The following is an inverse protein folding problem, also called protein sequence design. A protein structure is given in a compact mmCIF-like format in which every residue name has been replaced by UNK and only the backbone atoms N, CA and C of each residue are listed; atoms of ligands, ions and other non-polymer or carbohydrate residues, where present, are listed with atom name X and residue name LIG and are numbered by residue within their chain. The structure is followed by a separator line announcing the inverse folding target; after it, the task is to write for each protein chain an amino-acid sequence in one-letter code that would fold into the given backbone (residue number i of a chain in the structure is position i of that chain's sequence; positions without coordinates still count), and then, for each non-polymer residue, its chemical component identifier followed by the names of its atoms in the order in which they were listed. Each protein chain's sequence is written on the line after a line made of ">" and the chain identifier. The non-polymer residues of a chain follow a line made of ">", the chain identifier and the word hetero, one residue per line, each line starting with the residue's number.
data_IF_089622139752
#
_entry.id   IF_089622139752
#
_cell.length_a   1.000
_cell.length_b   1.000
_cell.length_c   1.000
_cell.angle_alpha   90.00
_cell.angle_beta   90.00
_cell.angle_gamma   90.00
#
_symmetry.space_group_name_H-M   'P 1'
#
loop_
_entity.id
_entity.type
_entity.pdbx_description
1 polymer ?
#
# COMPACT_ATOMS: atom_id res chain seq x y z
N UNK A 1 11.37 8.75 -11.05
CA UNK A 1 10.88 9.40 -10.74
C UNK A 1 9.32 9.66 -10.68
N UNK A 2 8.78 8.32 -9.26
CA UNK A 2 7.74 7.75 -8.97
C UNK A 2 7.14 7.35 -7.52
N UNK A 3 8.41 6.97 -7.16
CA UNK A 3 8.72 6.44 -5.62
C UNK A 3 8.18 6.89 -4.54
N UNK A 4 8.32 7.88 -4.66
CA UNK A 4 7.85 8.84 -3.36
C UNK A 4 6.46 8.97 -2.85
N UNK A 5 5.77 9.36 -4.45
CA UNK A 5 3.54 8.74 -4.13
C UNK A 5 3.60 7.92 -3.76
N UNK A 6 3.98 6.42 -4.46
CA UNK A 6 4.04 4.88 -4.16
C UNK A 6 4.04 4.89 -2.35
N UNK A 7 5.32 5.45 -2.31
CA UNK A 7 5.55 5.33 -0.82
C UNK A 7 4.61 5.60 0.02
N UNK A 8 4.04 6.73 -0.23
CA UNK A 8 3.26 7.69 0.91
C UNK A 8 1.86 7.42 0.78
N UNK A 9 1.26 6.64 -0.47
CA UNK A 9 -0.02 6.07 -0.24
C UNK A 9 -0.13 4.84 0.20
N UNK A 10 1.06 3.52 -0.04
CA UNK A 10 1.80 2.63 1.00
C UNK A 10 1.67 3.16 2.35
N UNK A 11 2.10 3.85 2.65
CA UNK A 11 2.01 4.37 3.95
C UNK A 11 0.35 4.44 4.64
N UNK A 12 0.19 4.97 4.07
CA UNK A 12 -1.25 5.59 3.93
C UNK A 12 -2.57 4.29 3.85
N UNK A 13 -2.05 3.48 3.38
CA UNK A 13 -2.71 2.20 3.05
C UNK A 13 -2.52 1.76 4.35
N UNK A 14 -1.35 1.25 4.83
CA UNK A 14 -1.09 1.09 6.28
C UNK A 14 -1.46 1.44 7.18
N UNK A 15 -1.71 2.80 7.21
CA UNK A 15 -2.72 3.55 8.46
C UNK A 15 -4.00 3.61 8.59
N UNK A 16 -4.82 2.53 7.35
CA UNK A 16 -6.08 2.53 6.80
C UNK A 16 -7.04 4.07 6.68
N UNK A 17 -5.88 4.57 6.14
CA UNK A 17 -6.08 6.46 6.05
C UNK A 17 -6.60 6.66 4.53
N UNK A 18 -6.33 5.80 3.74
CA UNK A 18 -5.90 5.61 2.61
C UNK A 18 -7.58 5.96 1.99
N UNK A 19 -8.51 6.77 0.98
CA UNK A 19 -9.62 6.97 0.57
C UNK A 19 -9.64 5.96 -0.15
N UNK A 20 -11.05 5.07 -0.17
CA UNK A 20 -11.24 4.22 -1.22
C UNK A 20 -10.56 4.33 -3.09
N UNK A 21 -10.85 5.10 -3.41
CA UNK A 21 -10.47 5.30 -4.89
C UNK A 21 -8.86 5.53 -4.84
N UNK A 22 -8.43 5.67 -3.92
CA UNK A 22 -6.38 5.51 -4.24
C UNK A 22 -6.21 4.10 -3.41
N UNK A 23 -6.78 3.70 -2.71
CA UNK A 23 -6.45 2.37 -2.51
C UNK A 23 -6.74 1.13 -3.45
N UNK A 24 -7.83 1.67 -4.29
CA UNK A 24 -8.41 0.49 -5.72
C UNK A 24 -6.98 1.38 -6.70
N UNK A 25 -6.77 2.06 -6.86
CA UNK A 25 -5.47 2.57 -7.57
C UNK A 25 -4.29 1.88 -6.87
N UNK A 26 -4.07 1.91 -5.61
CA UNK A 26 -2.49 0.85 -5.03
C UNK A 26 -2.83 -0.87 -5.36
N UNK A 27 -3.79 -1.00 -5.37
CA UNK A 27 -4.26 -2.60 -5.54
C UNK A 27 -4.28 -2.45 -7.61
N UNK A 28 -4.68 -2.04 -8.22
CA UNK A 28 -4.42 -2.20 -9.13
C UNK A 28 -2.83 -1.86 -9.80
N UNK A 29 -2.32 -0.58 -9.51
CA UNK A 29 -0.86 -0.80 -9.80
C UNK A 29 0.30 -1.73 -9.18
N UNK A 30 -0.06 -2.23 -7.93
CA UNK A 30 0.78 -3.85 -7.17
C UNK A 30 0.15 -4.79 -7.59
N UNK A 31 -1.05 -5.09 -8.31
CA UNK A 31 -1.58 -6.02 -8.50
C UNK A 31 -2.18 -7.05 -6.90
N UNK A 32 -2.56 -6.18 -6.32
CA UNK A 32 -2.94 -6.67 -4.97
C UNK A 32 -4.19 -7.43 -4.71
N UNK A 33 -4.80 -8.05 -4.25
CA UNK A 33 -5.95 -9.01 -4.16
C UNK A 33 -6.57 -8.16 -2.91
N UNK A 34 -7.97 -7.40 -3.71
CA UNK A 34 -8.31 -7.09 -2.52
C UNK A 34 -9.56 -7.72 -1.59
N UNK A 35 -9.47 -8.66 -1.67
CA UNK A 35 -9.73 -9.72 -0.82
C UNK A 35 -8.40 -10.39 0.48
N UNK A 36 -7.71 -9.88 -0.12
CA UNK A 36 -6.51 -9.74 0.64
C UNK A 36 -6.05 -8.74 2.10
N UNK A 37 -5.92 -9.12 3.47
CA UNK A 37 -6.06 -7.91 4.46
C UNK A 37 -4.65 -7.23 4.10
N UNK A 38 -5.05 -6.24 4.09
CA UNK A 38 -4.06 -4.56 4.29
C UNK A 38 -2.72 -5.56 4.75
N UNK A 39 -1.93 -6.11 3.86
CA UNK A 39 -0.78 -7.10 4.66
C UNK A 39 0.28 -5.83 4.28
N UNK A 40 1.45 -6.07 5.51
CA UNK A 40 2.44 -5.19 5.68
C UNK A 40 3.44 -5.04 4.09
N UNK A 41 3.01 -4.42 3.00
CA UNK A 41 3.44 -4.58 1.85
C UNK A 41 4.65 -3.56 2.07
N UNK A 42 5.33 -2.59 3.00
CA UNK A 42 6.05 -2.29 3.44
C UNK A 42 6.86 -3.62 3.96
N UNK A 43 7.76 -4.07 3.90
CA UNK A 43 9.21 -4.70 4.43
C UNK A 43 9.43 -4.39 5.84
N UNK A 44 9.09 -5.24 6.46
CA UNK A 44 9.69 -4.87 8.04
C UNK A 44 10.87 -4.85 8.01
N UNK A 45 11.75 -3.73 8.27
CA UNK A 45 12.79 -3.38 8.93
C UNK A 45 13.60 -4.25 9.78
N UNK A 46 12.49 -5.16 10.31
CA UNK A 46 12.95 -5.85 11.21
C UNK A 46 13.20 -6.98 11.25
N UNK A 47 13.13 -8.06 10.04
CA UNK A 47 13.30 -9.64 9.80
C UNK A 47 14.61 -9.60 9.64
N UNK A 48 15.70 -10.06 10.57
CA UNK A 48 16.51 -10.62 10.75
C UNK A 48 16.59 -12.19 11.13
#
# INVERSE_FOLDING_TARGET
>A
MNSTVLMEALQRYQQNRLPRPLRLWVEATLEIDPEAPVTNLLPDPFTH
#
